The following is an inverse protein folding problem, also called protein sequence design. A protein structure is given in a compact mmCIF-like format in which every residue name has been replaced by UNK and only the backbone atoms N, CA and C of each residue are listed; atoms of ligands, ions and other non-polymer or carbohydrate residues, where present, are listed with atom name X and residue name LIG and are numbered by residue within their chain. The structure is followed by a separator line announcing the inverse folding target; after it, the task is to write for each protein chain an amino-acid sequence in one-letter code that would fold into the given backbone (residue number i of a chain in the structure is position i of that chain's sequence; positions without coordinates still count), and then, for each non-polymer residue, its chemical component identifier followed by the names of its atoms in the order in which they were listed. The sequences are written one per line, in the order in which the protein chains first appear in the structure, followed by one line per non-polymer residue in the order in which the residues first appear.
data_IF_004258140879
#
_entry.id   IF_004258140879
#
_cell.length_a   1.000
_cell.length_b   1.000
_cell.length_c   1.000
_cell.angle_alpha   90.00
_cell.angle_beta   90.00
_cell.angle_gamma   90.00
#
_symmetry.space_group_name_H-M   'P 1'
#
loop_
_entity.id
_entity.type
_entity.pdbx_description
1 polymer ?
#
# COMPACT_ATOMS: atom_id res chain seq x y z
N UNK A 1 -19.23 -11.71 12.53
CA UNK A 1 -18.21 -11.32 13.35
C UNK A 1 -17.07 -10.63 13.11
N UNK A 2 -17.62 -9.30 12.83
CA UNK A 2 -16.07 -8.36 12.41
C UNK A 2 -15.02 -8.01 13.66
N UNK A 3 -15.19 -8.67 14.59
CA UNK A 3 -14.66 -8.01 15.72
C UNK A 3 -13.17 -8.59 16.24
N UNK A 4 -12.98 -10.17 15.53
CA UNK A 4 -11.91 -10.36 15.92
C UNK A 4 -10.54 -10.43 14.61
N UNK A 5 -11.09 -9.44 13.59
CA UNK A 5 -10.13 -9.30 12.54
C UNK A 5 -9.12 -8.32 12.84
N UNK A 6 -8.99 -7.45 13.97
CA UNK A 6 -8.21 -6.71 14.14
C UNK A 6 -7.67 -6.98 15.22
N UNK A 7 -7.13 -8.51 15.96
CA UNK A 7 -7.17 -8.77 16.91
C UNK A 7 -5.46 -10.29 16.17
N UNK A 8 -6.06 -10.57 15.15
CA UNK A 8 -5.60 -11.70 14.79
C UNK A 8 -4.66 -11.08 13.26
N UNK A 9 -4.85 -10.23 12.99
CA UNK A 9 -4.31 -9.58 11.36
C UNK A 9 -2.57 -8.81 12.02
N UNK A 10 -2.37 -8.32 12.86
CA UNK A 10 -1.39 -7.70 13.55
C UNK A 10 -0.14 -8.93 13.47
N UNK A 11 -0.37 -9.77 14.33
CA UNK A 11 0.37 -10.76 14.10
C UNK A 11 0.46 -11.65 12.82
N UNK A 12 0.01 -11.78 12.08
CA UNK A 12 -0.08 -12.18 10.33
C UNK A 12 0.75 -11.57 9.95
N UNK A 13 0.77 -10.02 9.59
CA UNK A 13 1.60 -8.95 9.40
C UNK A 13 2.70 -9.11 9.90
N UNK A 14 3.25 -9.26 10.95
CA UNK A 14 4.28 -9.54 11.83
C UNK A 14 5.21 -11.06 11.06
N UNK A 15 4.48 -12.21 10.93
CA UNK A 15 4.80 -13.66 10.48
C UNK A 15 4.84 -13.24 8.99
N UNK A 16 4.78 -12.19 8.20
CA UNK A 16 4.66 -12.79 6.76
C UNK A 16 5.93 -11.31 6.43
N UNK A 17 5.99 -10.63 7.47
CA UNK A 17 7.70 -9.51 7.30
C UNK A 17 6.38 -8.11 6.59
N UNK A 18 5.24 -8.29 6.32
CA UNK A 18 4.30 -6.76 5.76
C UNK A 18 4.01 -5.97 6.39
N UNK A 19 3.72 -4.86 6.46
CA UNK A 19 2.67 -3.68 7.15
C UNK A 19 1.83 -2.96 6.01
N UNK A 20 0.84 -2.69 6.34
CA UNK A 20 -0.25 -1.41 5.37
C UNK A 20 -0.92 -0.80 6.22
N UNK A 21 -1.55 0.51 5.27
CA UNK A 21 -1.78 1.69 6.18
C UNK A 21 -3.00 1.87 5.20
N UNK A 22 -4.58 1.99 5.57
CA UNK A 22 -5.33 3.02 4.89
C UNK A 22 -5.03 4.36 4.59
N UNK A 23 -4.95 4.73 2.80
CA UNK A 23 -5.18 5.91 2.85
C UNK A 23 -6.03 6.43 2.44
N UNK A 24 -6.32 7.48 3.53
CA UNK A 24 -7.98 8.22 3.56
C UNK A 24 -7.67 9.64 2.74
N UNK A 25 -6.94 9.78 1.79
CA UNK A 25 -6.77 10.85 0.99
C UNK A 25 -7.81 10.53 -0.25
N UNK A 26 -8.06 11.75 -1.03
CA UNK A 26 -8.72 11.64 -2.11
C UNK A 26 -8.04 10.64 -3.24
N UNK A 27 -8.40 10.08 -4.41
CA UNK A 27 -7.87 9.72 -5.26
C UNK A 27 -7.46 10.62 -6.48
N UNK A 28 -8.64 11.57 -6.47
CA UNK A 28 -8.50 12.37 -7.76
C UNK A 28 -8.05 13.59 -7.61
N UNK A 29 -7.77 13.57 -6.39
CA UNK A 29 -6.54 14.93 -6.26
C UNK A 29 -5.31 14.52 -6.02
N UNK A 30 -4.27 16.26 -6.51
CA UNK A 30 -2.90 15.56 -6.50
C UNK A 30 -2.59 15.56 -5.31
N UNK A 31 -1.67 14.86 -5.42
CA UNK A 31 -1.00 14.36 -3.92
C UNK A 31 0.95 13.73 -3.86
N UNK A 32 1.00 14.37 -3.08
CA UNK A 32 3.12 13.85 -3.22
C UNK A 32 2.76 12.77 -1.95
N UNK A 33 3.86 11.51 -2.98
CA UNK A 33 3.82 10.75 -2.30
C UNK A 33 5.79 10.22 -1.89
N UNK A 34 5.85 9.81 -0.86
CA UNK A 34 7.38 9.49 -0.09
C UNK A 34 7.04 8.28 0.13
N UNK A 35 8.38 7.04 -0.55
CA UNK A 35 8.45 6.04 0.37
C UNK A 35 9.95 6.39 1.03
N UNK A 36 10.05 6.44 2.03
CA UNK A 36 11.58 6.43 2.66
C UNK A 36 12.05 5.45 3.05
N UNK A 37 13.24 4.85 2.17
CA UNK A 37 13.41 3.47 2.54
C UNK A 37 14.85 3.40 3.18
N UNK A 38 14.70 2.86 4.42
CA UNK A 38 15.50 2.80 5.05
C UNK A 38 16.23 1.37 5.01
N UNK A 39 17.63 0.45 5.65
CA UNK A 39 18.33 -0.46 5.60
C UNK A 39 17.73 -1.57 6.63
N UNK A 40 16.48 -1.17 7.43
CA UNK A 40 15.60 -2.12 7.92
C UNK A 40 13.95 -1.93 8.20
N UNK A 41 13.71 -0.39 8.10
CA UNK A 41 12.32 0.26 7.65
C UNK A 41 12.27 0.95 6.96
N UNK A 42 10.49 0.51 6.52
CA UNK A 42 10.49 2.14 5.75
C UNK A 42 9.46 3.03 6.46
N UNK A 43 9.09 3.93 5.94
CA UNK A 43 8.02 5.12 6.22
C UNK A 43 7.38 5.06 5.39
N UNK A 44 6.33 5.29 4.78
CA UNK A 44 5.12 5.83 3.55
C UNK A 44 5.07 7.77 4.47
N UNK A 45 4.81 8.34 3.47
CA UNK A 45 4.18 9.36 3.62
C UNK A 45 3.14 9.48 2.59
N UNK A 46 2.02 10.70 2.38
CA UNK A 46 1.36 11.53 1.76
C UNK A 46 0.85 12.52 2.16
N UNK A 47 1.15 13.73 1.31
CA UNK A 47 1.51 15.44 1.52
C UNK A 47 2.19 15.53 3.06
N UNK A 48 3.14 14.56 2.95
CA UNK A 48 4.01 15.39 4.11
C UNK A 48 3.97 14.40 5.38
N UNK A 49 2.85 13.83 5.43
CA UNK A 49 2.23 13.09 6.59
C UNK A 49 2.68 11.45 6.24
N UNK A 50 2.52 11.03 7.59
CA UNK A 50 3.40 9.91 7.88
C UNK A 50 2.18 8.84 7.90
N UNK A 51 1.79 8.13 7.08
CA UNK A 51 0.80 7.19 6.93
C UNK A 51 0.65 5.66 7.39
N UNK A 52 2.35 5.20 7.20
CA UNK A 52 2.84 3.92 7.80
C UNK A 52 4.35 4.35 7.89
N UNK A 53 4.47 3.84 8.93
CA UNK A 53 5.86 4.09 9.90
C UNK A 53 6.16 2.42 10.03
N UNK A 54 7.58 2.51 10.60
CA UNK A 54 8.59 1.44 10.67
C UNK A 54 7.67 0.25 10.01
N UNK A 55 7.72 0.15 9.11
CA UNK A 55 7.00 -1.31 8.25
C UNK A 55 8.44 -1.73 7.64
N UNK A 56 8.47 -3.36 7.75
CA UNK A 56 10.21 -3.99 7.56
C UNK A 56 10.34 -3.72 6.00
N UNK A 57 11.66 -3.01 5.70
CA UNK A 57 12.36 -3.21 4.80
C UNK A 57 11.98 -3.81 3.63
N UNK A 58 11.42 -4.37 2.55
CA UNK A 58 11.99 -5.56 1.53
C UNK A 58 13.88 -5.29 0.91
N UNK A 59 14.18 -6.21 0.81
CA UNK A 59 15.20 -6.95 0.66
C UNK A 59 15.70 -7.02 -0.90
N UNK A 60 16.86 -6.45 -1.09
CA UNK A 60 17.35 -6.46 -2.80
C UNK A 60 17.08 -5.05 -3.27
N UNK A 61 17.30 -5.33 -4.86
CA UNK A 61 17.19 -4.15 -5.95
C UNK A 61 15.76 -4.43 -6.04
N UNK A 62 15.04 -3.17 -6.19
CA UNK A 62 13.45 -3.29 -6.89
C UNK A 62 13.27 -1.81 -8.16
N UNK A 63 12.30 -2.17 -8.58
CA UNK A 63 12.05 -1.48 -9.80
C UNK A 63 11.22 -0.48 -9.33
N UNK A 64 10.67 0.73 -9.85
CA UNK A 64 9.23 1.27 -9.72
C UNK A 64 8.46 1.15 -10.66
N UNK A 65 7.25 0.81 -10.07
CA UNK A 65 6.25 0.19 -10.89
C UNK A 65 5.13 1.26 -10.63
N UNK A 66 4.29 1.67 -11.32
CA UNK A 66 2.92 2.71 -11.35
C UNK A 66 2.05 2.28 -12.20
N UNK A 67 0.98 1.97 -11.81
CA UNK A 67 -0.43 1.21 -12.61
C UNK A 67 -1.47 1.88 -12.08
N UNK A 68 -2.73 1.96 -12.88
CA UNK A 68 -4.28 1.87 -12.42
C UNK A 68 -4.60 0.34 -12.91
N UNK A 69 -5.38 0.10 -12.09
CA UNK A 69 -6.01 -1.48 -11.59
C UNK A 69 -7.41 -1.31 -11.03
N UNK A 70 -8.26 -2.00 -11.80
CA UNK A 70 -9.37 -2.48 -11.27
C UNK A 70 -9.87 -4.03 -10.56
N UNK A 71 -8.92 -4.62 -10.62
CA UNK A 71 -8.43 -5.98 -9.81
C UNK A 71 -8.55 -5.65 -8.34
N UNK A 72 -9.61 -6.45 -7.66
CA UNK A 72 -9.16 -6.27 -6.16
C UNK A 72 -8.86 -7.87 -6.02
N UNK A 73 -8.15 -7.80 -4.36
CA UNK A 73 -8.66 -9.18 -3.83
C UNK A 73 -8.40 -9.16 -2.16
N UNK A 74 -9.48 -10.09 -1.62
CA UNK A 74 -9.86 -10.13 -0.63
C UNK A 74 -9.34 -11.37 0.50
N UNK A 75 -7.93 -10.97 1.09
CA UNK A 75 -7.63 -12.30 2.33
C UNK A 75 -8.02 -11.64 3.53
N UNK A 76 -8.65 -12.76 3.96
CA UNK A 76 -9.73 -13.21 5.28
C UNK A 76 -8.50 -13.89 6.24
N UNK A 77 -8.34 -13.92 7.54
CA UNK A 77 -7.41 -14.78 8.24
C UNK A 77 -7.89 -16.27 8.45
N UNK A 78 -9.19 -16.21 7.73
CA UNK A 78 -9.76 -17.61 8.17
C UNK A 78 -10.26 -18.73 7.10
N UNK A 79 -9.05 -18.07 6.13
CA UNK A 79 -9.38 -18.92 4.34
C UNK A 79 -9.79 -18.69 3.68
N UNK A 80 -10.93 -17.43 3.92
CA UNK A 80 -12.28 -16.79 3.11
C UNK A 80 -11.16 -16.02 1.99
N UNK A 81 -11.03 -16.76 0.71
CA UNK A 81 -10.63 -15.58 -0.38
C UNK A 81 -11.59 -15.24 -1.26
N UNK A 82 -11.36 -13.79 -1.89
CA UNK A 82 -12.52 -13.47 -3.25
C UNK A 82 -11.41 -12.74 -3.97
N UNK A 83 -11.49 -12.56 -5.39
CA UNK A 83 -10.66 -12.00 -6.12
C UNK A 83 -12.12 -11.54 -7.04
N UNK A 84 -11.97 -9.87 -7.95
CA UNK A 84 -12.82 -9.74 -9.04
C UNK A 84 -12.24 -8.77 -9.48
N UNK A 85 -13.19 -8.26 -10.84
CA UNK A 85 -12.88 -6.90 -11.41
C UNK A 85 -13.82 -5.64 -10.27
N UNK A 86 -13.37 -4.52 -10.30
CA UNK A 86 -14.36 -3.79 -10.02
C UNK A 86 -15.34 -3.13 -11.19
N UNK A 87 -16.17 -2.64 -11.13
CA UNK A 87 -16.83 -1.98 -12.47
C UNK A 87 -16.51 -0.89 -12.22
N UNK A 88 -16.42 0.50 -13.54
CA UNK A 88 -15.59 1.10 -13.49
C UNK A 88 -16.67 2.07 -14.55
N UNK A 89 -16.82 3.19 -13.90
CA UNK A 89 -18.61 3.98 -14.55
C UNK A 89 -17.53 4.49 -15.55
N UNK A 90 -16.28 4.91 -16.09
CA UNK A 90 -15.60 5.23 -16.91
C UNK A 90 -14.31 4.88 -17.23
N UNK A 91 -13.39 6.17 -18.24
CA UNK A 91 -12.09 6.04 -18.29
C UNK A 91 -11.75 6.02 -17.36
N UNK A 92 -10.13 5.28 -16.79
CA UNK A 92 -9.46 5.76 -15.64
C UNK A 92 -7.91 5.82 -16.07
N UNK A 93 -6.94 6.93 -15.61
CA UNK A 93 -5.92 7.12 -15.74
C UNK A 93 -5.44 7.39 -14.31
N UNK A 94 -3.85 7.49 -14.62
CA UNK A 94 -2.86 7.58 -13.66
C UNK A 94 -2.02 8.62 -14.15
N UNK A 95 -2.00 9.86 -13.71
CA UNK A 95 -0.72 10.85 -13.89
C UNK A 95 0.06 11.01 -12.83
N UNK A 96 1.19 10.86 -13.33
CA UNK A 96 2.89 11.25 -12.44
C UNK A 96 3.36 13.04 -12.77
N UNK A 97 3.10 13.88 -12.30
CA UNK A 97 4.10 15.07 -13.07
C UNK A 97 5.72 14.79 -12.75
N UNK A 98 6.13 14.60 -11.09
CA UNK A 98 7.54 14.54 -11.25
C UNK A 98 7.61 12.84 -10.58
N UNK A 99 8.73 12.58 -10.47
CA UNK A 99 8.92 11.17 -10.14
C UNK A 99 10.90 11.18 -9.88
N UNK A 100 11.12 11.26 -8.06
CA UNK A 100 12.74 10.61 -8.23
C UNK A 100 12.76 9.87 -7.29
N UNK A 101 13.92 9.39 -7.66
CA UNK A 101 14.38 8.43 -7.18
C UNK A 101 15.82 8.32 -6.82
N UNK A 102 16.02 8.26 -5.66
CA UNK A 102 17.95 8.65 -5.24
C UNK A 102 17.97 7.48 -4.52
N UNK A 103 19.23 7.37 -4.33
CA UNK A 103 20.21 6.38 -3.94
C UNK A 103 20.32 6.98 -2.19
N UNK A 104 20.25 5.77 -0.98
CA UNK A 104 20.78 6.23 0.00
C UNK A 104 21.95 6.87 0.08
#
# INVERSE_FOLDING_TARGET
MPTLYPRIWPPIQRAAGIAEAAITASTTDWHDYELIWGARYSTFRVDGRTVLDHAPAPRGPLCFVAWVDNQYMVVKPWGRFAWGLLDTMGEQWLEIEELYIEPP
#
